data_IF_029790283726
#
_entry.id   IF_029790283726
#
_cell.length_a   1.000
_cell.length_b   1.000
_cell.length_c   1.000
_cell.angle_alpha   90.00
_cell.angle_beta   90.00
_cell.angle_gamma   90.00
#
_symmetry.space_group_name_H-M   'P 1'
#
loop_
_entity.id
_entity.type
_entity.pdbx_description
1 polymer ?
#
# COMPACT_ATOMS: atom_id res chain seq x y z
N UNK A 1 3.44 -13.60 17.68
CA UNK A 1 4.55 -14.20 16.60
C UNK A 1 3.25 -13.97 15.19
N UNK A 2 2.87 -12.92 14.38
CA UNK A 2 2.76 -12.70 13.00
C UNK A 2 3.93 -12.28 12.53
N UNK A 3 4.72 -13.06 12.34
CA UNK A 3 5.71 -13.21 11.36
C UNK A 3 5.19 -14.33 9.97
N UNK A 4 4.07 -13.74 9.43
CA UNK A 4 3.49 -14.61 8.04
C UNK A 4 2.59 -13.23 7.32
N UNK A 5 2.98 -12.24 7.35
CA UNK A 5 1.92 -11.28 7.02
C UNK A 5 2.74 -10.04 5.71
N UNK A 6 3.76 -10.62 5.56
CA UNK A 6 4.63 -10.33 4.39
C UNK A 6 4.95 -10.89 3.35
N UNK A 7 4.92 -11.14 2.33
CA UNK A 7 5.34 -12.10 0.91
C UNK A 7 6.93 -11.92 1.35
N UNK A 8 7.52 -13.22 1.05
CA UNK A 8 8.88 -13.15 0.38
C UNK A 8 9.52 -12.76 -0.59
N UNK A 9 10.32 -11.80 -0.34
CA UNK A 9 11.28 -11.19 -0.99
C UNK A 9 11.58 -11.49 -2.09
N UNK A 10 12.04 -12.31 -3.52
CA UNK A 10 11.66 -11.08 -4.42
C UNK A 10 10.22 -10.81 -4.54
N UNK A 11 9.49 -11.86 -4.68
CA UNK A 11 7.83 -11.82 -4.79
C UNK A 11 7.07 -10.31 -4.87
N UNK A 12 7.29 -10.27 -3.39
CA UNK A 12 7.02 -8.29 -3.69
C UNK A 12 7.37 -7.40 -4.15
N UNK A 13 8.18 -7.75 -5.13
CA UNK A 13 8.62 -6.25 -5.61
C UNK A 13 8.40 -6.26 -6.76
N UNK A 14 7.90 -7.81 -7.15
CA UNK A 14 6.81 -7.84 -8.47
C UNK A 14 5.58 -7.40 -8.26
N UNK A 15 4.86 -7.90 -7.35
CA UNK A 15 3.75 -7.40 -6.53
C UNK A 15 3.35 -5.85 -6.80
N UNK A 16 4.41 -5.84 -5.91
CA UNK A 16 4.51 -4.09 -5.56
C UNK A 16 4.67 -3.08 -6.94
N UNK A 17 5.27 -3.84 -7.81
CA UNK A 17 5.33 -2.78 -9.22
C UNK A 17 4.24 -3.07 -10.38
N UNK A 18 3.42 -4.18 -10.00
CA UNK A 18 2.38 -4.87 -10.68
C UNK A 18 1.36 -3.72 -10.26
N UNK A 19 1.02 -3.56 -8.70
CA UNK A 19 0.25 -3.08 -8.31
C UNK A 19 0.33 -1.33 -8.25
N UNK A 20 1.64 -1.26 -8.46
CA UNK A 20 2.08 0.50 -8.88
C UNK A 20 1.61 0.62 -9.95
N UNK A 21 1.70 -0.22 -11.39
CA UNK A 21 1.44 0.54 -12.41
C UNK A 21 0.03 0.01 -12.67
N UNK A 22 -1.31 -0.84 -12.09
CA UNK A 22 -2.23 -0.38 -12.14
C UNK A 22 -2.73 0.43 -11.56
N UNK A 23 -2.32 1.04 -10.71
CA UNK A 23 -3.35 2.35 -9.94
C UNK A 23 -2.37 3.42 -10.40
N UNK A 24 -1.39 3.52 -11.56
CA UNK A 24 -0.68 4.53 -12.07
C UNK A 24 -1.80 4.44 -13.98
N UNK A 25 -2.10 3.49 -14.15
CA UNK A 25 -2.66 3.43 -15.01
C UNK A 25 -4.10 3.81 -15.26
N UNK A 26 -4.59 3.32 -13.76
CA UNK A 26 -6.30 4.07 -13.48
C UNK A 26 -6.13 5.10 -13.32
N UNK A 27 -5.47 5.87 -12.24
CA UNK A 27 -5.21 7.47 -11.96
C UNK A 27 -5.13 8.00 -13.25
N UNK A 28 -3.99 7.69 -13.91
CA UNK A 28 -3.35 8.43 -15.00
C UNK A 28 -4.08 8.35 -16.20
N UNK A 29 -4.90 7.20 -16.63
CA UNK A 29 -6.33 7.31 -17.45
C UNK A 29 -7.38 8.47 -17.21
N UNK A 30 -7.71 7.99 -15.95
CA UNK A 30 -8.87 8.93 -15.51
C UNK A 30 -8.42 11.11 -15.48
N UNK A 31 -6.86 11.05 -14.67
CA UNK A 31 -6.56 12.18 -15.06
C UNK A 31 -6.23 12.68 -16.42
N UNK A 32 -5.72 12.19 -17.34
CA UNK A 32 -5.28 12.49 -18.90
C UNK A 32 -6.87 12.52 -19.53
N UNK A 33 -7.60 12.11 -19.15
CA UNK A 33 -9.11 11.57 -19.81
C UNK A 33 -9.51 13.30 -19.67
N UNK A 34 -9.41 13.72 -18.15
CA UNK A 34 -10.16 14.84 -17.76
C UNK A 34 -9.10 16.26 -18.79
N UNK A 35 -8.01 15.93 -18.17
CA UNK A 35 -6.94 17.04 -19.01
C UNK A 35 -7.36 17.06 -20.14
N UNK A 36 -7.68 15.54 -20.97
CA UNK A 36 -7.50 16.18 -22.37
C UNK A 36 -9.12 16.50 -23.16
N UNK A 37 -9.91 16.48 -22.58
CA UNK A 37 -11.42 16.93 -22.81
C UNK A 37 -11.18 18.23 -22.61
N UNK A 38 -10.78 18.77 -21.42
CA UNK A 38 -10.60 20.42 -21.27
C UNK A 38 -9.29 21.15 -21.95
N UNK A 39 -8.61 20.46 -22.39
CA UNK A 39 -7.55 21.23 -23.46
C UNK A 39 -8.07 20.91 -25.05
N UNK A 40 -8.87 20.71 -25.57
CA UNK A 40 -8.98 20.30 -26.90
C UNK A 40 -10.08 21.58 -27.31
N UNK A 41 -9.00 22.56 -28.24
CA UNK A 41 -9.75 22.93 -29.21
C UNK A 41 -10.16 23.35 -30.52
N UNK A 42 -9.37 22.22 -30.99
CA UNK A 42 -9.44 22.16 -32.40
C UNK A 42 -9.77 20.40 -33.26
N UNK A 43 -10.00 19.69 -32.18
CA UNK A 43 -10.21 18.59 -32.94
C UNK A 43 -11.19 17.81 -31.59
N UNK A 44 -12.48 16.79 -32.07
CA UNK A 44 -13.34 16.69 -31.09
C UNK A 44 -12.89 15.79 -29.75
N UNK A 45 -13.41 16.60 -28.73
CA UNK A 45 -13.14 16.29 -27.62
C UNK A 45 -12.75 15.18 -26.97
N UNK A 46 -13.42 14.28 -27.40
CA UNK A 46 -13.80 12.51 -27.38
C UNK A 46 -12.47 12.29 -27.75
N UNK A 47 -11.91 12.36 -29.12
CA UNK A 47 -10.63 11.84 -29.55
C UNK A 47 -9.78 12.54 -29.72
N UNK A 48 -9.45 13.70 -28.44
CA UNK A 48 -8.55 14.28 -28.12
C UNK A 48 -8.33 13.49 -26.66
N UNK A 49 -9.48 13.41 -25.99
CA UNK A 49 -9.43 12.64 -24.92
C UNK A 49 -8.47 11.61 -25.16
N UNK A 50 -8.94 10.57 -26.13
CA UNK A 50 -8.81 9.17 -26.24
C UNK A 50 -7.22 9.11 -26.66
N UNK A 51 -6.96 10.11 -27.49
CA UNK A 51 -5.06 10.57 -28.03
C UNK A 51 -4.46 11.09 -26.59
N UNK A 52 -4.97 11.49 -26.23
CA UNK A 52 -4.34 11.76 -24.38
C UNK A 52 -4.47 10.73 -23.26
N UNK A 53 -5.21 10.05 -23.20
CA UNK A 53 -5.11 8.86 -22.55
C UNK A 53 -3.88 7.89 -23.03
N UNK A 54 -4.56 7.17 -24.35
CA UNK A 54 -3.49 6.35 -24.53
C UNK A 54 -1.87 6.65 -24.56
N UNK A 55 -1.24 7.85 -24.68
CA UNK A 55 0.45 8.57 -24.89
C UNK A 55 0.65 8.31 -23.24
N UNK A 56 0.14 9.24 -22.38
CA UNK A 56 0.41 9.61 -21.31
C UNK A 56 -0.38 8.59 -20.16
N UNK A 57 -1.63 7.87 -20.20
CA UNK A 57 -1.85 6.83 -18.68
C UNK A 57 -0.77 5.53 -19.17
N UNK A 58 -0.27 5.00 -20.23
CA UNK A 58 0.90 3.93 -19.83
C UNK A 58 2.30 4.52 -19.02
N UNK A 59 2.85 5.65 -19.19
CA UNK A 59 3.58 6.11 -19.04
C UNK A 59 3.67 6.86 -17.46
N UNK A 60 2.45 7.16 -16.92
CA UNK A 60 2.15 7.62 -15.61
C UNK A 60 1.80 6.37 -14.51
N UNK A 61 1.31 4.91 -15.52
CA UNK A 61 1.51 3.59 -14.99
C UNK A 61 2.78 3.65 -14.65
N UNK A 62 3.80 3.48 -15.75
CA UNK A 62 5.52 2.77 -16.21
C UNK A 62 6.02 3.26 -14.35
N UNK A 63 5.79 5.06 -14.30
CA UNK A 63 6.53 5.79 -13.04
C UNK A 63 5.89 5.51 -11.99
N UNK A 64 4.93 4.83 -11.62
CA UNK A 64 4.61 4.80 -10.59
C UNK A 64 5.18 3.42 -10.36
N UNK A 65 5.19 2.51 -11.32
CA UNK A 65 5.83 0.88 -10.86
C UNK A 65 7.36 1.07 -10.79
N UNK A 66 7.93 2.06 -11.63
CA UNK A 66 8.83 2.33 -11.25
C UNK A 66 9.84 2.53 -9.81
N UNK A 67 8.60 3.36 -9.30
CA UNK A 67 8.73 4.11 -8.30
C UNK A 67 8.23 2.93 -6.85
N UNK A 68 7.07 2.06 -7.01
CA UNK A 68 6.65 0.49 -6.45
C UNK A 68 8.39 -0.37 -6.36
N UNK A 69 9.05 -0.59 -7.53
CA UNK A 69 9.72 -1.37 -7.57
C UNK A 69 11.17 -1.35 -6.85
N UNK A 70 11.39 0.34 -6.60
CA UNK A 70 12.50 0.64 -6.53
C UNK A 70 12.67 0.87 -4.82
N UNK A 71 10.97 1.13 -3.89
CA UNK A 71 10.74 1.12 -3.05
C UNK A 71 10.76 -0.12 -2.68
N UNK A 72 10.40 -1.60 -3.03
CA UNK A 72 10.13 -2.61 -2.35
C UNK A 72 11.90 -2.96 -2.50
N UNK A 73 12.67 -2.75 -3.63
CA UNK A 73 13.91 -3.59 -3.69
C UNK A 73 14.61 -2.68 -2.53
N UNK A 74 14.79 -1.42 -2.01
CA UNK A 74 15.45 -1.14 -1.00
C UNK A 74 14.98 -1.63 0.17
N UNK A 75 13.82 -1.41 0.05
CA UNK A 75 13.18 -1.93 1.85
C UNK A 75 13.76 -3.39 2.12
N UNK A 76 13.54 -4.10 0.92
CA UNK A 76 14.06 -5.50 1.17
C UNK A 76 15.22 -5.55 1.21
N UNK A 77 16.48 -4.94 0.34
CA UNK A 77 17.67 -4.69 0.91
C UNK A 77 18.22 -4.18 2.44
N UNK A 78 17.42 -3.10 2.75
CA UNK A 78 17.43 -3.07 3.98
C UNK A 78 17.00 -3.75 5.12
N UNK A 79 15.88 -4.51 5.04
CA UNK A 79 15.84 -5.76 5.87
C UNK A 79 16.66 -7.15 5.77
N UNK A 80 16.96 -7.46 4.80
CA UNK A 80 18.39 -8.17 4.70
C UNK A 80 19.96 -8.15 5.66
N UNK A 81 20.05 -7.00 5.25
CA UNK A 81 21.20 -6.14 6.29
C UNK A 81 20.83 -5.97 7.66
N UNK A 82 19.64 -5.37 8.25
CA UNK A 82 19.45 -5.17 9.29
C UNK A 82 18.87 -6.64 10.42
N UNK A 83 18.21 -7.09 9.52
CA UNK A 83 17.76 -8.54 10.24
C UNK A 83 16.47 -8.11 10.60
N UNK A 84 15.78 -6.49 10.66
CA UNK A 84 14.97 -5.88 11.31
C UNK A 84 14.20 -5.18 10.87
N UNK A 85 12.76 -5.45 10.92
CA UNK A 85 11.51 -5.16 10.59
C UNK A 85 11.06 -3.67 11.30
N UNK A 86 11.82 -2.76 10.98
CA UNK A 86 11.32 -1.35 11.76
C UNK A 86 10.46 -0.47 10.67
N UNK A 87 9.85 0.44 11.33
CA UNK A 87 8.95 1.37 10.58
C UNK A 87 10.47 2.69 10.00
N UNK A 88 11.41 2.51 11.04
CA UNK A 88 12.66 3.18 9.93
C UNK A 88 13.03 2.61 8.67
N UNK A 89 12.97 1.14 8.35
CA UNK A 89 13.05 0.80 6.72
C UNK A 89 12.14 1.34 5.69
N UNK A 90 10.78 1.94 5.66
CA UNK A 90 10.19 2.23 5.05
C UNK A 90 10.45 4.00 4.75
N UNK A 91 11.03 4.48 5.87
CA UNK A 91 11.08 5.83 5.84
C UNK A 91 12.29 5.99 4.79
N UNK A 92 13.84 5.44 5.23
CA UNK A 92 14.80 5.20 4.47
C UNK A 92 14.55 4.96 3.49
N UNK A 93 14.02 3.59 3.21
CA UNK A 93 13.70 3.16 1.63
C UNK A 93 12.81 4.27 0.74
N UNK A 94 12.08 4.93 1.26
CA UNK A 94 11.36 5.87 0.31
C UNK A 94 12.42 7.16 0.24
N UNK A 95 13.46 7.52 1.22
CA UNK A 95 14.04 8.66 0.73
C UNK A 95 15.32 8.17 -0.30
N UNK A 96 15.73 6.95 -0.10
CA UNK A 96 16.67 6.32 -1.16
C UNK A 96 15.66 6.40 -2.26
N UNK A 97 14.42 5.83 -2.46
CA UNK A 97 13.97 5.39 -3.89
C UNK A 97 13.95 6.77 -4.36
N UNK A 98 13.62 8.08 -3.32
CA UNK A 98 13.15 9.14 -4.28
C UNK A 98 14.73 9.93 -4.94
N UNK A 99 15.61 9.62 -4.15
CA UNK A 99 17.17 10.01 -4.21
C UNK A 99 17.61 8.96 -5.61
N UNK A 100 17.61 7.93 -5.85
CA UNK A 100 17.56 7.22 -7.00
C UNK A 100 16.95 7.02 -8.08
N UNK A 101 15.81 7.44 -7.61
CA UNK A 101 14.81 7.72 -8.90
C UNK A 101 15.31 9.29 -9.54
N UNK A 102 15.60 10.29 -8.80
CA UNK A 102 16.17 12.08 -9.33
C UNK A 102 17.67 12.08 -9.35
N UNK A 103 18.48 10.69 -9.23
CA UNK A 103 20.27 10.65 -9.16
C UNK A 103 20.77 11.93 -10.59
N UNK A 104 19.75 11.55 -11.47
CA UNK A 104 20.58 11.84 -12.92
C UNK A 104 20.05 13.38 -12.91
N UNK A 105 19.07 14.17 -12.14
CA UNK A 105 18.68 15.60 -12.34
C UNK A 105 19.58 16.02 -10.78
N UNK A 106 20.56 16.26 -10.80
CA UNK A 106 21.31 17.05 -10.03
C UNK A 106 21.13 16.76 -8.53
N UNK A 107 22.51 16.91 -7.79
CA UNK A 107 22.28 16.96 -6.03
C UNK A 107 21.34 17.64 -5.44
N UNK A 108 20.91 18.68 -5.67
CA UNK A 108 19.96 19.62 -5.43
C UNK A 108 18.48 18.80 -5.22
N UNK A 109 17.87 18.64 -7.03
CA UNK A 109 16.70 18.10 -7.06
C UNK A 109 16.71 16.46 -6.09
N UNK A 110 17.86 15.36 -6.49
CA UNK A 110 18.28 14.44 -5.46
C UNK A 110 17.83 14.61 -3.94
N UNK A 111 18.54 15.93 -3.12
CA UNK A 111 18.23 15.75 -1.99
C UNK A 111 16.63 16.06 -1.74
N UNK A 112 16.10 17.11 -2.20
CA UNK A 112 14.93 17.53 -2.24
C UNK A 112 13.89 16.66 -2.58
N UNK A 113 14.03 15.46 -3.37
CA UNK A 113 13.48 13.90 -3.60
C UNK A 113 13.33 13.22 -2.66
N UNK A 114 14.71 13.00 -1.91
CA UNK A 114 15.45 12.11 -0.92
C UNK A 114 14.01 12.75 0.50
N UNK A 115 14.35 13.67 0.36
CA UNK A 115 13.47 14.39 1.70
C UNK A 115 11.91 14.30 1.79
N UNK A 116 11.17 14.61 0.36
CA UNK A 116 9.79 14.18 0.22
C UNK A 116 9.65 13.09 -0.32
N UNK A 117 10.24 11.82 -0.15
CA UNK A 117 9.51 10.56 -0.84
C UNK A 117 10.09 9.83 1.30
N UNK A 118 10.90 10.18 2.12
CA UNK A 118 11.19 10.23 3.62
C UNK A 118 9.84 10.68 4.25
N UNK A 119 9.75 11.86 4.03
CA UNK A 119 8.83 12.59 4.91
C UNK A 119 7.35 12.11 4.81
N UNK A 120 6.62 11.66 2.89
CA UNK A 120 5.32 11.23 2.80
C UNK A 120 5.29 9.65 3.56
N UNK A 121 6.60 8.63 3.47
CA UNK A 121 6.67 7.23 4.26
C UNK A 121 5.79 7.46 5.61
N UNK A 122 7.41 8.52 6.26
CA UNK A 122 6.90 8.81 7.64
C UNK A 122 5.58 9.44 8.02
N UNK A 123 4.75 9.67 6.92
CA UNK A 123 3.26 10.04 7.50
C UNK A 123 2.13 8.78 7.10
N UNK A 124 2.76 8.20 6.67
CA UNK A 124 2.50 7.17 6.15
C UNK A 124 2.42 5.83 7.31
N UNK A 125 3.74 5.68 7.56
CA UNK A 125 3.82 4.65 8.66
C UNK A 125 3.34 5.55 10.44
N UNK A 126 3.54 6.96 10.19
CA UNK A 126 2.89 7.55 11.74
C UNK A 126 1.62 7.37 11.54
N UNK A 127 0.39 7.44 10.80
CA UNK A 127 -0.52 7.07 10.69
C UNK A 127 -1.17 5.76 10.66
N UNK A 128 -0.25 4.42 10.19
CA UNK A 128 -0.23 3.23 10.65
C UNK A 128 -0.13 2.73 12.43
N UNK A 129 0.70 3.16 12.83
CA UNK A 129 0.77 3.50 14.25
C UNK A 129 -0.03 3.54 14.94
N UNK A 130 -0.66 5.06 14.84
CA UNK A 130 -1.81 5.75 15.62
C UNK A 130 -3.20 4.55 15.13
N UNK A 131 -3.34 4.59 14.64
CA UNK A 131 -4.85 3.82 13.72
C UNK A 131 -4.25 2.16 14.36
N UNK A 132 -3.13 1.81 14.36
CA UNK A 132 -2.86 0.18 15.40
C UNK A 132 -3.49 0.27 16.05
N UNK A 133 -2.69 1.41 17.21
CA UNK A 133 -3.21 2.35 18.54
C UNK A 133 -4.29 2.44 18.66
N UNK A 134 -5.24 3.14 17.95
CA UNK A 134 -6.58 3.57 18.17
C UNK A 134 -7.94 1.87 18.36
N UNK A 135 -7.21 1.29 17.29
CA UNK A 135 -8.08 -0.18 17.52
C UNK A 135 -7.76 -0.81 18.54
N UNK A 136 -6.82 -1.29 18.38
CA UNK A 136 -6.26 -1.85 19.79
C UNK A 136 -6.95 -1.49 20.83
N UNK A 137 -7.02 -0.25 21.25
CA UNK A 137 -7.82 0.23 22.60
C UNK A 137 -9.16 0.01 22.58
N UNK A 138 -9.69 -0.43 21.32
CA UNK A 138 -10.84 -0.58 20.95
C UNK A 138 -11.36 -1.99 21.48
N UNK A 139 -10.10 -3.05 21.71
CA UNK A 139 -10.52 -4.71 21.10
C UNK A 139 -9.30 -4.66 22.47
N UNK A 140 -9.57 -4.55 23.30
CA UNK A 140 -9.01 -4.87 24.70
C UNK A 140 -9.49 -6.12 24.95
N UNK A 141 -8.62 -7.20 25.33
CA UNK A 141 -9.21 -8.86 25.74
C UNK A 141 -9.49 -8.99 27.10
N UNK A 142 -9.20 -8.23 27.79
CA UNK A 142 -9.82 -7.91 29.30
C UNK A 142 -11.06 -7.77 29.95
N UNK A 143 -12.18 -7.29 28.67
CA UNK A 143 -13.28 -7.12 28.77
C UNK A 143 -13.56 -8.57 28.96
N UNK A 144 -13.93 -9.02 30.76
CA UNK A 144 -14.77 -10.23 30.53
C UNK A 144 -16.12 -10.64 30.09
N UNK A 145 -16.61 -11.03 28.81
CA UNK A 145 -17.61 -11.96 28.39
C UNK A 145 -18.71 -12.06 29.33
N UNK A 146 -20.01 -11.33 29.45
CA UNK A 146 -20.96 -11.33 30.72
C UNK A 146 -20.75 -12.97 30.67
N UNK A 147 -20.95 -13.44 31.86
CA UNK A 147 -21.13 -14.95 32.16
C UNK A 147 -22.56 -15.51 31.64
N UNK A 148 -22.38 -16.18 30.75
CA UNK A 148 -23.26 -17.40 29.77
C UNK A 148 -24.19 -17.89 30.73
N UNK A 149 -25.23 -17.64 31.00
CA UNK A 149 -26.44 -17.68 32.08
C UNK A 149 -26.42 -19.65 31.52
N UNK A 150 -26.52 -20.58 32.23
CA UNK A 150 -26.94 -22.19 31.67
C UNK A 150 -27.82 -22.26 31.01
N UNK A 151 -27.83 -22.29 30.06
CA UNK A 151 -28.92 -23.17 29.35
C UNK A 151 -29.65 -24.00 30.09
N UNK A 152 -31.09 -23.97 30.35
CA UNK A 152 -31.47 -25.16 31.37
C UNK A 152 -32.33 -25.79 29.59
N UNK A 153 -31.50 -26.75 29.16
CA UNK A 153 -32.05 -27.70 28.78
C UNK A 153 -33.48 -29.08 29.23
N UNK A 154 -34.68 -29.36 28.52
CA UNK A 154 -35.60 -29.89 29.42
C UNK A 154 -35.10 -31.13 29.42
N UNK A 155 -35.29 -31.78 30.45
CA UNK A 155 -34.81 -33.35 30.48
C UNK A 155 -35.60 -34.44 29.16
N UNK A 156 -35.21 -35.05 28.55
CA UNK A 156 -35.31 -36.27 27.67
C UNK A 156 -36.01 -37.70 28.30
N UNK A 157 -36.98 -38.22 28.24
CA UNK A 157 -37.65 -38.81 28.87
C UNK A 157 -36.98 -40.29 28.66
N UNK A 158 -36.90 -41.08 29.22
CA UNK A 158 -36.31 -42.66 29.28
C UNK A 158 -37.12 -43.68 27.99
N UNK A 159 -36.21 -44.06 27.00
CA UNK A 159 -37.07 -44.89 26.25
C UNK A 159 -35.84 -45.56 25.53
N UNK A 160 -35.35 -46.51 26.64
CA UNK A 160 -34.36 -47.72 26.59
C UNK A 160 -34.11 -48.15 27.67
N UNK A 161 -35.64 -49.42 28.41
CA UNK A 161 -35.35 -49.88 29.54
C UNK A 161 -36.33 -51.26 28.78
N UNK A 162 -36.09 -52.09 27.49
CA UNK A 162 -36.24 -53.22 27.38
C UNK A 162 -35.31 -53.93 27.30
N UNK A 163 -35.24 -54.56 28.38
CA UNK A 163 -34.55 -56.04 28.47
C UNK A 163 -34.38 -56.40 30.04
#
# INVERSE_FOLDING_TARGET
MEEYAREPCPYRIGDDMGSGFSMGLLGGSLFHAVAGFRKATDRPKFESMLQNVRKKAPLTGVQFAAWGGMFSTCDCTLAAIRKKEDPFNTIVSGGLTGALLACRSGPAVMASSAFLGAAILAMIEGLGVVMSRYVGQMHDPTMVPPPEEPINLPEVPNLLQIN
#
